data_IF_495973157790
#
_entry.id   IF_495973157790
#
_cell.length_a   1.000
_cell.length_b   1.000
_cell.length_c   1.000
_cell.angle_alpha   90.00
_cell.angle_beta   90.00
_cell.angle_gamma   90.00
#
_symmetry.space_group_name_H-M   'P 1'
#
loop_
_entity.id
_entity.type
_entity.pdbx_description
1 polymer ?
#
# COMPACT_ATOMS: atom_id res chain seq x y z
N UNK A 1 -25.91 -11.80 -10.76
CA UNK A 1 -26.48 -10.72 -9.48
C UNK A 1 -25.12 -10.94 -8.41
N UNK A 2 -24.43 -11.97 -7.99
CA UNK A 2 -23.80 -12.24 -6.73
C UNK A 2 -22.11 -12.11 -7.55
N UNK A 3 -21.89 -12.55 -8.94
CA UNK A 3 -20.70 -12.01 -9.06
C UNK A 3 -20.59 -10.42 -9.56
N UNK A 4 -21.63 -10.06 -10.23
CA UNK A 4 -21.82 -8.38 -10.52
C UNK A 4 -21.31 -8.01 -8.44
N UNK A 5 -22.00 -8.38 -7.74
CA UNK A 5 -21.71 -7.74 -5.91
C UNK A 5 -20.60 -7.54 -5.74
N UNK A 6 -19.84 -9.13 -6.16
CA UNK A 6 -18.79 -9.04 -5.61
C UNK A 6 -17.63 -8.58 -6.93
N UNK A 7 -17.70 -8.43 -7.89
CA UNK A 7 -17.08 -7.09 -8.76
C UNK A 7 -16.91 -5.99 -8.03
N UNK A 8 -18.25 -5.42 -8.24
CA UNK A 8 -18.16 -3.87 -7.25
C UNK A 8 -17.42 -3.14 -5.82
N UNK A 9 -17.25 -4.99 -5.32
CA UNK A 9 -16.64 -4.84 -3.66
C UNK A 9 -15.16 -5.03 -4.22
N UNK A 10 -14.79 -5.99 -5.08
CA UNK A 10 -13.41 -5.40 -5.38
C UNK A 10 -13.36 -4.49 -5.59
N UNK A 11 -13.58 -3.70 -6.99
CA UNK A 11 -13.41 -2.18 -6.99
C UNK A 11 -13.00 -1.61 -6.00
N UNK A 12 -14.56 -1.16 -5.29
CA UNK A 12 -13.99 -0.47 -3.84
C UNK A 12 -12.71 -0.76 -3.33
N UNK A 13 -12.26 -2.19 -3.12
CA UNK A 13 -11.19 -2.41 -2.20
C UNK A 13 -10.33 -1.76 -2.92
N UNK A 14 -10.48 -1.71 -4.03
CA UNK A 14 -9.36 -0.86 -5.53
C UNK A 14 -9.14 -0.34 -5.11
N UNK A 15 -10.07 1.17 -5.22
CA UNK A 15 -10.26 2.16 -4.47
C UNK A 15 -9.95 2.44 -3.43
N UNK A 16 -9.75 1.68 -2.36
CA UNK A 16 -9.23 2.26 -0.97
C UNK A 16 -7.65 1.88 -1.17
N UNK A 17 -7.06 0.90 -1.87
CA UNK A 17 -5.64 0.14 -1.75
C UNK A 17 -5.07 1.46 -2.67
N UNK A 18 -5.95 2.30 -3.73
CA UNK A 18 -5.19 3.29 -4.24
C UNK A 18 -5.41 4.34 -3.08
N UNK A 19 -5.94 5.35 -2.79
CA UNK A 19 -6.22 6.25 -1.88
C UNK A 19 -5.08 6.19 -0.62
N UNK A 20 -5.12 4.42 -0.05
CA UNK A 20 -3.91 4.56 0.52
C UNK A 20 -2.67 4.76 0.17
N UNK A 21 -2.29 4.02 -1.06
CA UNK A 21 -0.96 4.04 -1.63
C UNK A 21 -0.51 5.56 -1.91
N UNK A 22 -1.77 6.54 -2.66
CA UNK A 22 -1.63 7.85 -2.89
C UNK A 22 -0.93 8.40 -1.42
N UNK A 23 -1.91 8.53 0.15
CA UNK A 23 -1.75 8.93 0.99
C UNK A 23 -0.35 8.31 1.60
N UNK A 24 0.27 6.92 1.44
CA UNK A 24 1.82 6.82 1.71
C UNK A 24 2.60 7.75 1.29
N UNK A 25 2.63 7.83 -0.50
CA UNK A 25 3.32 8.21 -1.49
C UNK A 25 3.35 9.80 -1.03
N UNK A 26 2.09 10.56 -0.85
CA UNK A 26 2.30 12.03 -0.16
C UNK A 26 3.29 12.06 0.84
N UNK A 27 3.21 11.42 1.95
CA UNK A 27 3.24 12.00 3.10
C UNK A 27 4.92 10.91 2.61
N UNK A 28 5.47 10.91 2.01
CA UNK A 28 7.01 10.57 1.73
C UNK A 28 7.42 11.64 1.14
N UNK A 29 6.87 11.99 0.16
CA UNK A 29 7.66 13.29 -0.06
C UNK A 29 7.38 14.11 0.87
N UNK A 30 6.54 14.40 1.67
CA UNK A 30 6.41 15.81 2.44
C UNK A 30 7.77 15.45 3.64
N UNK A 31 8.11 14.40 4.01
CA UNK A 31 8.98 13.77 4.63
C UNK A 31 10.38 14.21 4.23
N UNK A 32 10.45 13.79 2.98
CA UNK A 32 11.83 13.64 2.00
C UNK A 32 11.91 15.51 2.08
N UNK A 33 10.68 16.10 1.95
CA UNK A 33 11.64 17.40 1.42
C UNK A 33 11.87 18.03 2.99
N UNK A 34 11.35 17.69 4.33
CA UNK A 34 11.99 18.17 5.43
C UNK A 34 13.24 17.52 5.44
N UNK A 35 13.45 16.21 5.04
CA UNK A 35 14.61 15.41 5.28
C UNK A 35 16.04 16.61 4.36
N UNK A 36 15.51 16.99 3.17
CA UNK A 36 16.35 17.47 2.50
C UNK A 36 16.71 19.23 3.07
N UNK A 37 16.02 20.00 3.61
CA UNK A 37 16.08 21.22 4.42
C UNK A 37 17.03 21.02 5.54
N UNK A 38 16.71 19.31 6.12
CA UNK A 38 17.36 19.33 7.37
C UNK A 38 18.68 18.92 7.39
N UNK A 39 19.32 18.01 5.32
CA UNK A 39 20.36 17.88 5.45
C UNK A 39 21.20 19.50 4.69
N UNK A 40 20.50 20.15 4.27
CA UNK A 40 20.70 21.51 3.46
C UNK A 40 21.71 22.17 4.91
N UNK A 41 20.89 22.28 6.23
CA UNK A 41 21.00 22.84 6.88
C UNK A 41 22.71 22.63 7.69
N UNK A 42 22.82 21.08 8.05
CA UNK A 42 23.37 20.73 8.14
C UNK A 42 24.90 20.67 7.40
N UNK A 43 24.37 20.64 6.27
CA UNK A 43 25.78 20.79 5.08
C UNK A 43 26.35 22.59 5.67
N UNK A 44 25.46 23.19 6.00
CA UNK A 44 25.58 24.79 6.09
C UNK A 44 26.58 24.72 7.59
N UNK A 45 26.41 24.27 8.32
CA UNK A 45 26.63 24.27 9.28
C UNK A 45 27.87 23.41 9.88
N UNK A 46 28.34 22.46 8.43
CA UNK A 46 29.75 21.65 8.62
C UNK A 46 30.64 22.76 7.43
N UNK A 47 30.00 23.09 6.85
CA UNK A 47 30.92 24.58 6.17
C UNK A 47 31.23 25.97 6.89
N UNK A 48 30.32 25.80 7.53
CA UNK A 48 30.92 26.84 9.00
C UNK A 48 32.15 26.65 9.72
N UNK A 49 31.81 25.39 10.21
CA UNK A 49 32.82 24.33 11.07
C UNK A 49 33.80 24.36 10.30
N UNK A 50 34.10 24.51 8.75
CA UNK A 50 35.34 24.21 7.88
C UNK A 50 35.98 25.43 7.89
N UNK A 51 35.46 26.71 7.44
CA UNK A 51 35.81 28.14 7.96
C UNK A 51 36.34 27.95 8.98
N UNK A 52 36.23 27.99 9.94
CA UNK A 52 36.26 28.07 11.12
C UNK A 52 37.56 27.53 11.22
N UNK A 53 37.70 26.17 11.02
CA UNK A 53 39.19 25.86 11.25
C UNK A 53 40.26 25.92 10.29
N UNK A 54 39.95 26.65 9.50
CA UNK A 54 40.71 27.27 8.60
C UNK A 54 41.08 28.71 8.75
N UNK A 55 40.80 29.40 9.74
CA UNK A 55 41.11 29.97 10.52
C UNK A 55 41.81 29.87 11.70
N UNK A 56 41.44 28.97 12.52
CA UNK A 56 42.24 28.20 13.86
C UNK A 56 43.56 27.83 13.16
N UNK A 57 43.94 27.14 11.93
CA UNK A 57 44.96 26.79 11.39
C UNK A 57 45.92 28.07 11.29
N UNK A 58 45.50 29.08 10.38
CA UNK A 58 46.27 30.58 10.56
C UNK A 58 46.94 31.12 11.78
N UNK A 59 46.02 30.86 13.32
CA UNK A 59 46.36 31.24 14.30
C UNK A 59 46.91 30.07 14.91
N UNK A 60 47.19 29.25 14.58
CA UNK A 60 48.20 27.92 15.01
C UNK A 60 47.53 26.86 16.33
N UNK A 61 46.23 27.47 16.17
CA UNK A 61 45.47 26.72 16.93
C UNK A 61 44.85 25.01 16.85
N UNK A 62 44.98 24.94 15.29
CA UNK A 62 44.22 23.75 15.08
C UNK A 62 45.01 23.23 13.86
N UNK A 63 44.96 21.68 13.86
CA UNK A 63 46.07 21.25 12.89
C UNK A 63 45.50 20.73 11.66
N UNK A 64 46.49 20.72 10.71
CA UNK A 64 46.11 20.33 9.48
C UNK A 64 44.86 18.51 9.79
N UNK A 65 45.32 17.45 10.30
CA UNK A 65 44.53 16.86 10.91
C UNK A 65 42.89 17.11 11.17
N UNK A 66 43.21 18.62 11.47
CA UNK A 66 42.13 19.03 12.02
C UNK A 66 40.45 19.28 10.71
N UNK A 67 41.42 19.89 9.78
CA UNK A 67 40.87 20.19 8.57
C UNK A 67 40.57 19.06 8.00
N UNK A 68 41.27 17.91 7.44
CA UNK A 68 41.20 16.82 6.72
C UNK A 68 39.79 16.01 7.08
N UNK A 69 39.56 16.08 8.59
CA UNK A 69 38.82 15.47 9.46
C UNK A 69 37.11 16.48 9.09
N UNK A 70 37.40 17.59 9.00
CA UNK A 70 36.12 18.43 8.66
C UNK A 70 35.50 18.41 7.20
N UNK A 71 36.60 18.02 6.23
CA UNK A 71 37.04 18.18 4.59
C UNK A 71 36.13 16.54 4.06
N UNK A 72 35.93 15.54 5.06
CA UNK A 72 35.11 14.47 5.38
C UNK A 72 33.71 14.79 5.74
N UNK A 73 33.89 15.32 6.70
CA UNK A 73 32.18 15.48 6.73
C UNK A 73 31.32 16.24 5.86
N UNK A 74 32.62 17.28 5.19
CA UNK A 74 31.66 17.99 4.50
C UNK A 74 31.23 17.01 3.21
N UNK A 75 32.17 16.26 2.86
CA UNK A 75 32.05 15.25 1.73
C UNK A 75 30.55 14.52 1.87
N UNK A 76 30.80 13.70 3.28
CA UNK A 76 29.80 13.19 3.55
C UNK A 76 28.29 13.69 3.18
N UNK A 77 28.18 15.06 4.09
CA UNK A 77 26.96 15.77 3.71
C UNK A 77 26.52 16.53 1.97
N UNK A 78 27.85 16.53 1.59
CA UNK A 78 27.21 16.77 0.13
C UNK A 78 27.17 15.07 -0.38
N UNK A 79 27.39 14.21 -0.30
CA UNK A 79 26.81 12.82 -1.01
C UNK A 79 25.14 12.43 -0.26
N UNK A 80 25.50 13.10 1.04
CA UNK A 80 24.01 12.79 1.33
C UNK A 80 22.99 13.68 1.28
N UNK A 81 23.25 14.47 1.00
CA UNK A 81 21.99 15.61 0.09
C UNK A 81 22.03 15.41 -1.22
N UNK A 82 22.77 14.46 -2.22
CA UNK A 82 22.50 14.07 -3.34
C UNK A 82 21.55 13.21 -3.57
N UNK A 83 21.28 12.24 -2.27
CA UNK A 83 20.80 10.91 -2.41
C UNK A 83 19.19 11.34 -1.91
N UNK A 84 19.52 12.30 -0.80
CA UNK A 84 18.04 12.58 -0.84
C UNK A 84 17.16 13.29 -1.61
N UNK A 85 17.99 14.97 -2.58
CA UNK A 85 17.24 15.16 -3.60
C UNK A 85 16.93 14.19 -4.96
N UNK A 86 17.84 13.21 -4.87
CA UNK A 86 17.58 11.73 -6.20
C UNK A 86 15.97 11.27 -5.29
N UNK A 87 16.29 10.53 -4.24
CA UNK A 87 15.29 10.52 -3.15
C UNK A 87 13.72 10.70 -3.35
N UNK A 88 13.57 12.18 -3.01
CA UNK A 88 12.48 13.15 -3.39
C UNK A 88 12.08 13.46 -5.32
N UNK A 89 13.01 13.49 -5.73
CA UNK A 89 12.41 13.58 -7.29
C UNK A 89 11.92 11.91 -7.50
N UNK A 90 12.57 10.99 -7.09
CA UNK A 90 11.59 9.61 -7.42
C UNK A 90 10.55 9.48 -6.69
N UNK A 91 10.47 9.86 -5.56
CA UNK A 91 9.42 10.07 -4.86
C UNK A 91 7.78 10.49 -5.19
N UNK A 92 8.59 11.80 -6.07
CA UNK A 92 7.29 13.20 -7.01
C UNK A 92 7.40 12.05 -8.19
N UNK A 93 8.05 11.35 -8.80
CA UNK A 93 7.93 10.98 -10.03
C UNK A 93 6.67 9.73 -9.44
N UNK A 94 6.97 8.72 -8.42
CA UNK A 94 5.85 7.43 -8.03
C UNK A 94 4.90 8.32 -7.80
N UNK A 95 4.06 9.57 -6.96
CA UNK A 95 3.33 9.77 -6.60
C UNK A 95 2.20 10.53 -7.82
N UNK A 96 3.29 10.82 -9.00
CA UNK A 96 2.59 11.54 -10.13
C UNK A 96 1.79 9.77 -10.77
N UNK A 97 2.52 8.90 -10.88
CA UNK A 97 2.39 7.61 -11.65
C UNK A 97 1.09 7.22 -11.06
N UNK A 98 1.05 7.25 -9.56
CA UNK A 98 0.06 6.44 -8.85
C UNK A 98 -1.13 7.44 -9.01
N UNK A 99 -1.14 8.86 -9.37
CA UNK A 99 -2.08 9.60 -9.60
C UNK A 99 -2.83 9.82 -11.30
N UNK A 100 -2.14 9.20 -11.79
CA UNK A 100 -1.99 9.08 -13.43
C UNK A 100 -1.87 10.19 -14.08
N UNK A 101 -0.81 11.33 -13.61
CA UNK A 101 0.09 12.60 -13.89
C UNK A 101 1.08 12.10 -14.52
N UNK A 102 1.51 12.89 -15.77
CA UNK A 102 2.98 12.28 -16.59
C UNK A 102 3.99 12.76 -15.29
N UNK A 103 5.01 11.55 -15.90
CA UNK A 103 6.10 11.32 -14.19
C UNK A 103 6.82 13.24 -13.93
N UNK A 104 7.01 13.65 -14.97
CA UNK A 104 7.80 15.22 -14.96
C UNK A 104 7.01 16.27 -14.94
N UNK A 105 5.89 16.29 -14.04
CA UNK A 105 5.25 17.48 -13.45
C UNK A 105 5.63 18.05 -12.08
N UNK A 106 5.55 18.85 -11.81
CA UNK A 106 6.30 19.12 -11.05
C UNK A 106 4.70 20.43 -10.17
N UNK A 107 4.95 19.84 -9.01
CA UNK A 107 3.41 20.32 -8.44
C UNK A 107 4.25 20.66 -6.61
N UNK A 108 3.81 21.46 -6.10
CA UNK A 108 3.99 21.71 -4.21
C UNK A 108 2.92 21.58 -3.96
N UNK A 109 3.07 20.26 -2.70
CA UNK A 109 2.24 19.48 -1.97
C UNK A 109 2.03 20.58 -0.71
N UNK A 110 0.63 20.49 -0.04
CA UNK A 110 -0.14 21.59 0.51
C UNK A 110 0.67 21.66 1.65
N UNK A 111 1.24 20.44 2.22
CA UNK A 111 2.30 20.22 3.58
C UNK A 111 3.75 20.26 3.47
N UNK A 112 4.53 20.84 2.58
CA UNK A 112 5.67 20.75 2.09
C UNK A 112 6.49 22.06 3.06
N UNK A 113 5.52 22.83 3.36
CA UNK A 113 6.36 23.71 4.35
C UNK A 113 5.84 24.16 5.71
N UNK A 114 5.00 22.81 5.99
CA UNK A 114 4.70 22.97 7.58
C UNK A 114 5.69 22.63 8.41
N UNK A 115 5.65 23.93 9.19
CA UNK A 115 6.74 23.69 10.06
C UNK A 115 6.55 22.81 11.25
N UNK A 116 5.39 22.11 11.82
CA UNK A 116 4.80 21.32 12.50
C UNK A 116 3.48 20.52 12.05
N UNK A 117 3.25 19.24 12.27
CA UNK A 117 1.82 18.58 11.91
C UNK A 117 1.82 18.12 13.25
N UNK A 118 0.51 19.03 13.04
CA UNK A 118 -0.48 19.70 14.30
C UNK A 118 -1.51 18.46 14.30
N UNK A 119 -1.39 17.63 15.10
CA UNK A 119 -2.42 16.38 15.35
C UNK A 119 -2.57 16.11 16.30
N UNK A 120 -3.73 16.40 16.87
CA UNK A 120 -4.17 15.53 18.12
C UNK A 120 -5.25 14.34 18.22
N UNK A 121 -5.23 13.47 16.86
CA UNK A 121 -6.00 12.26 16.45
C UNK A 121 -5.07 11.52 17.37
N UNK A 122 -5.48 11.16 18.77
CA UNK A 122 -5.07 10.30 19.43
C UNK A 122 -6.20 8.87 18.78
N UNK A 123 -6.23 7.78 18.69
CA UNK A 123 -6.79 6.61 18.20
C UNK A 123 -7.68 6.02 19.42
N UNK A 124 -9.02 6.39 18.43
CA UNK A 124 -10.07 6.13 19.65
C UNK A 124 -9.74 4.48 19.62
N UNK A 125 -10.19 3.65 20.71
CA UNK A 125 -10.48 2.28 20.39
C UNK A 125 -11.52 2.08 19.35
N UNK A 126 -10.98 1.25 18.27
CA UNK A 126 -11.80 0.84 17.06
C UNK A 126 -12.49 -0.28 17.39
N UNK A 127 -14.16 -0.38 17.36
CA UNK A 127 -14.88 -1.28 17.70
C UNK A 127 -14.77 -2.05 16.49
N UNK A 128 -14.27 -3.31 16.41
CA UNK A 128 -13.74 -4.43 15.77
C UNK A 128 -15.31 -4.73 14.63
N UNK A 129 -16.38 -4.73 15.33
CA UNK A 129 -16.91 -5.02 14.10
C UNK A 129 -17.83 -4.07 13.25
N UNK A 130 -17.61 -2.40 13.91
CA UNK A 130 -17.44 -1.64 13.03
C UNK A 130 -16.59 -1.15 11.47
N UNK A 131 -15.18 -2.26 12.21
CA UNK A 131 -13.90 -2.52 11.17
C UNK A 131 -14.32 -3.19 9.93
N UNK A 132 -14.78 -4.15 10.49
CA UNK A 132 -15.42 -5.55 9.76
C UNK A 132 -16.37 -4.75 8.66
N UNK A 133 -17.54 -4.46 9.25
CA UNK A 133 -18.52 -3.70 8.26
C UNK A 133 -18.14 -2.47 7.64
N UNK A 134 -17.10 -1.95 7.67
CA UNK A 134 -16.55 -0.62 6.67
C UNK A 134 -15.78 -1.45 5.54
N UNK A 135 -15.04 -2.50 5.62
CA UNK A 135 -14.21 -3.45 4.65
C UNK A 135 -14.91 -4.33 3.22
N UNK A 136 -14.92 -3.32 2.61
CA UNK A 136 -15.10 -4.36 1.20
C UNK A 136 -14.19 -5.30 0.68
N UNK A 137 -13.14 -5.77 0.74
CA UNK A 137 -12.53 -7.05 1.01
C UNK A 137 -13.46 -8.37 1.57
N UNK A 138 -13.58 -7.97 3.20
CA UNK A 138 -14.03 -8.85 4.19
C UNK A 138 -15.69 -8.97 3.06
N UNK A 139 -16.46 -8.10 2.56
CA UNK A 139 -17.42 -7.97 1.92
C UNK A 139 -17.57 -9.05 0.87
N UNK A 140 -16.48 -8.94 -0.02
CA UNK A 140 -15.88 -9.64 -1.07
C UNK A 140 -16.01 -10.84 -0.57
N UNK A 141 -14.91 -11.54 0.61
CA UNK A 141 -15.16 -13.20 0.92
C UNK A 141 -16.50 -13.23 1.15
N UNK A 142 -17.67 -12.80 1.83
CA UNK A 142 -18.70 -12.93 2.39
C UNK A 142 -19.61 -13.37 0.73
N UNK A 143 -19.65 -12.77 0.06
CA UNK A 143 -20.37 -12.49 -0.98
C UNK A 143 -19.49 -14.05 -1.95
N UNK A 144 -18.27 -13.92 -1.81
CA UNK A 144 -17.21 -15.64 -2.70
C UNK A 144 -17.94 -16.73 -1.79
N UNK A 145 -18.07 -16.59 -0.62
CA UNK A 145 -18.77 -17.83 0.29
C UNK A 145 -20.60 -17.83 -0.86
N UNK A 146 -20.90 -17.01 -0.53
CA UNK A 146 -22.81 -17.31 -1.03
C UNK A 146 -22.35 -17.76 -2.28
N UNK A 147 -21.28 -17.27 -3.58
CA UNK A 147 -21.34 -17.95 -4.72
C UNK A 147 -21.00 -19.39 -4.66
N UNK A 148 -20.10 -19.58 -3.15
CA UNK A 148 -19.77 -21.02 -3.32
C UNK A 148 -21.52 -21.87 -2.84
N UNK A 149 -21.80 -21.28 -2.03
CA UNK A 149 -22.80 -21.71 -1.45
C UNK A 149 -24.07 -22.49 -2.25
N UNK A 150 -24.37 -20.89 -3.26
CA UNK A 150 -24.99 -21.36 -4.51
C UNK A 150 -24.10 -22.45 -5.45
N UNK A 151 -23.10 -22.62 -5.60
CA UNK A 151 -22.38 -23.54 -6.64
C UNK A 151 -23.05 -24.97 -5.93
N UNK A 152 -22.42 -25.41 -4.98
CA UNK A 152 -23.28 -26.44 -4.16
C UNK A 152 -24.55 -27.11 -4.10
N UNK A 153 -25.70 -25.71 -4.83
CA UNK A 153 -26.56 -25.79 -4.71
C UNK A 153 -27.11 -26.46 -5.81
N UNK A 154 -26.19 -25.86 -7.18
CA UNK A 154 -26.26 -26.53 -8.47
C UNK A 154 -25.76 -28.20 -9.31
N UNK A 155 -24.53 -27.97 -8.00
CA UNK A 155 -24.29 -29.38 -7.92
C UNK A 155 -25.00 -30.48 -7.96
N UNK A 156 -26.22 -29.88 -6.72
CA UNK A 156 -26.86 -30.90 -6.08
C UNK A 156 -28.39 -31.29 -7.31
N UNK A 157 -28.14 -30.12 -7.73
CA UNK A 157 -29.27 -30.06 -8.73
C UNK A 157 -29.20 -30.64 -10.12
N UNK A 158 -28.01 -31.67 -10.32
CA UNK A 158 -27.70 -32.21 -11.13
C UNK A 158 -27.74 -33.76 -11.38
N UNK A 159 -28.63 -33.68 -9.63
CA UNK A 159 -28.92 -34.94 -9.18
C UNK A 159 -30.40 -35.61 -9.58
N UNK A 160 -30.87 -33.87 -10.07
CA UNK A 160 -32.33 -33.95 -9.87
C UNK A 160 -32.88 -34.05 -11.53
N UNK A 161 -33.84 -34.43 -12.08
CA UNK A 161 -34.51 -34.42 -13.47
C UNK A 161 -34.47 -32.62 -13.53
N UNK A 162 -33.66 -32.84 -15.27
CA UNK A 162 -33.44 -31.96 -15.71
C UNK A 162 -34.69 -31.88 -16.88
N UNK A 163 -35.54 -30.43 -17.34
CA UNK A 163 -36.21 -30.47 -18.16
C UNK A 163 -35.88 -29.18 -18.72
N UNK A 164 -35.28 -28.96 -20.54
CA UNK A 164 -35.20 -28.45 -21.14
C UNK A 164 -36.48 -28.43 -22.72
N UNK A 165 -36.71 -27.33 -22.55
CA UNK A 165 -37.25 -26.64 -24.17
C UNK A 165 -36.51 -25.53 -24.87
N UNK A 166 -36.65 -26.81 -26.14
CA UNK A 166 -35.83 -26.35 -27.86
C UNK A 166 -36.58 -25.96 -28.57
N UNK A 167 -36.10 -24.78 -29.74
CA UNK A 167 -37.20 -24.36 -30.38
C UNK A 167 -35.74 -23.81 -31.54
N UNK A 168 -36.00 -24.68 -32.81
CA UNK A 168 -34.51 -24.23 -33.60
C UNK A 168 -35.01 -24.07 -35.08
N UNK A 169 -34.87 -23.57 -35.80
CA UNK A 169 -34.76 -22.87 -37.30
C UNK A 169 -33.92 -23.65 -38.04
N UNK A 170 -33.66 -24.43 -38.97
CA UNK A 170 -32.60 -24.75 -39.64
C UNK A 170 -32.52 -24.77 -41.28
N UNK A 171 -31.92 -24.10 -41.72
CA UNK A 171 -31.78 -24.07 -43.03
C UNK A 171 -30.97 -25.53 -43.22
N UNK A 172 -31.26 -26.11 -44.52
CA UNK A 172 -30.24 -26.96 -45.09
C UNK A 172 -30.09 -26.35 -46.72
N UNK A 173 -28.61 -27.19 -47.22
CA UNK A 173 -28.50 -26.82 -48.89
C UNK A 173 -27.61 -28.05 -49.27
N UNK A 174 -28.09 -28.73 -49.62
CA UNK A 174 -28.98 -29.39 -50.08
C UNK A 174 -30.74 -29.60 -49.29
N UNK A 175 -31.58 -29.38 -49.67
CA UNK A 175 -33.06 -29.54 -49.03
C UNK A 175 -33.23 -30.87 -48.40
N UNK A 176 -32.64 -31.23 -47.34
CA UNK A 176 -32.60 -32.80 -46.71
C UNK A 176 -33.87 -33.11 -46.40
N UNK A 177 -35.13 -31.84 -46.31
CA UNK A 177 -36.28 -31.82 -45.73
C UNK A 177 -37.20 -32.29 -47.10
N UNK A 178 -36.84 -32.42 -48.36
CA UNK A 178 -37.84 -32.47 -49.28
C UNK A 178 -36.61 -33.42 -50.10
N UNK A 179 -36.43 -34.36 -50.43
CA UNK A 179 -36.00 -35.28 -51.21
C UNK A 179 -34.15 -35.18 -51.63
N UNK A 180 -33.37 -33.91 -50.45
CA UNK A 180 -32.34 -33.63 -51.08
C UNK A 180 -31.70 -32.81 -52.24
N UNK A 181 -33.08 -31.93 -53.05
CA UNK A 181 -32.89 -30.74 -54.23
C UNK A 181 -31.64 -29.97 -53.53
N UNK A 182 -31.35 -29.79 -54.93
CA UNK A 182 -30.19 -28.44 -54.32
C UNK A 182 -30.55 -27.43 -54.27
N UNK A 183 -30.95 -27.01 -53.64
CA UNK A 183 -32.15 -25.78 -53.38
C UNK A 183 -31.87 -25.84 -51.63
N UNK A 184 -31.92 -24.23 -51.16
CA UNK A 184 -32.19 -24.45 -49.63
C UNK A 184 -33.68 -25.14 -49.01
N UNK A 185 -33.49 -25.75 -48.03
CA UNK A 185 -34.78 -26.10 -47.23
C UNK A 185 -34.83 -25.37 -46.24
N UNK A 186 -35.95 -25.63 -45.38
CA UNK A 186 -35.99 -24.41 -43.95
C UNK A 186 -37.18 -25.68 -43.26
N UNK A 187 -36.88 -25.89 -41.66
CA UNK A 187 -37.62 -26.56 -41.16
C UNK A 187 -37.63 -25.89 -39.82
N UNK A 188 -38.66 -25.79 -39.14
CA UNK A 188 -38.94 -25.63 -37.94
C UNK A 188 -38.83 -26.77 -36.80
N UNK A 189 -38.28 -27.06 -35.75
CA UNK A 189 -38.61 -27.75 -34.76
C UNK A 189 -38.30 -26.57 -33.20
N UNK A 190 -39.87 -28.01 -32.31
CA UNK A 190 -39.82 -27.69 -31.51
C UNK A 190 -39.83 -28.55 -30.56
N UNK A 191 -39.30 -28.42 -29.43
CA UNK A 191 -39.39 -29.51 -28.62
C UNK A 191 -39.43 -29.35 -27.10
N UNK A 192 -39.29 -31.12 -26.31
CA UNK A 192 -38.90 -31.02 -24.86
C UNK A 192 -38.33 -32.26 -24.27
N UNK A 193 -37.12 -32.01 -23.74
CA UNK A 193 -36.23 -32.98 -23.59
C UNK A 193 -36.07 -33.01 -21.83
N UNK A 194 -36.80 -34.34 -21.46
CA UNK A 194 -36.48 -34.91 -19.74
C UNK A 194 -35.16 -35.34 -19.70
N UNK A 195 -34.09 -35.65 -18.94
CA UNK A 195 -32.86 -35.46 -18.77
C UNK A 195 -32.80 -36.17 -17.14
N UNK A 196 -33.22 -37.73 -16.89
CA UNK A 196 -32.92 -38.27 -15.53
C UNK A 196 -31.85 -39.12 -15.50
N UNK A 197 -31.21 -38.49 -14.06
CA UNK A 197 -29.74 -39.47 -14.29
C UNK A 197 -30.28 -40.18 -13.54
N UNK A 198 -30.45 -41.78 -13.81
CA UNK A 198 -30.53 -42.84 -12.64
C UNK A 198 -29.69 -43.36 -11.84
N UNK A 199 -28.07 -43.56 -12.63
CA UNK A 199 -27.17 -44.10 -12.16
C UNK A 199 -25.74 -43.49 -12.79
N UNK A 200 -24.89 -42.80 -12.22
CA UNK A 200 -23.59 -42.37 -11.84
C UNK A 200 -22.70 -42.40 -11.21
N UNK A 201 -22.01 -43.94 -10.34
CA UNK A 201 -21.63 -44.91 -9.34
C UNK A 201 -21.05 -43.83 -9.12
N UNK A 202 -21.88 -42.89 -7.86
CA UNK A 202 -21.63 -42.16 -7.12
C UNK A 202 -20.90 -40.39 -7.35
N UNK A 203 -20.29 -40.52 -8.92
CA UNK A 203 -19.77 -38.99 -9.26
C UNK A 203 -20.93 -38.29 -9.12
N UNK A 204 -21.75 -38.07 -8.80
CA UNK A 204 -22.58 -37.10 -8.73
C UNK A 204 -22.52 -36.44 -7.23
N UNK A 205 -22.97 -37.22 -6.88
CA UNK A 205 -22.94 -36.93 -5.28
C UNK A 205 -21.45 -36.99 -4.51
N UNK A 206 -20.13 -37.41 -5.22
CA UNK A 206 -18.78 -36.89 -5.22
C UNK A 206 -18.74 -35.48 -5.24
N UNK A 207 -19.15 -34.90 -6.36
CA UNK A 207 -19.21 -33.83 -7.11
C UNK A 207 -20.01 -32.72 -6.44
N UNK A 208 -21.03 -33.17 -5.32
CA UNK A 208 -21.84 -32.34 -4.66
C UNK A 208 -21.36 -32.20 -3.53
N UNK A 209 -20.45 -33.07 -2.45
CA UNK A 209 -19.49 -33.05 -1.24
C UNK A 209 -18.22 -32.08 -1.97
N UNK A 210 -18.08 -32.38 -3.15
CA UNK A 210 -16.76 -31.54 -3.23
C UNK A 210 -17.19 -30.19 -3.61
N UNK A 211 -18.53 -29.77 -3.94
CA UNK A 211 -18.62 -28.16 -3.85
C UNK A 211 -19.32 -28.43 -2.41
N UNK A 212 -19.56 -29.03 -1.69
CA UNK A 212 -19.91 -28.14 -0.15
C UNK A 212 -18.57 -27.85 1.12
N UNK A 213 -17.74 -28.76 0.24
CA UNK A 213 -16.35 -29.00 1.04
C UNK A 213 -15.24 -27.25 0.59
N UNK A 214 -15.74 -27.04 -0.74
CA UNK A 214 -15.29 -25.89 -1.14
C UNK A 214 -15.86 -24.36 -0.53
N UNK A 215 -17.20 -24.59 -0.51
CA UNK A 215 -17.69 -23.80 0.22
C UNK A 215 -17.71 -23.24 1.25
N UNK A 216 -17.40 -24.85 2.50
CA UNK A 216 -16.77 -24.85 3.66
C UNK A 216 -15.48 -24.34 3.80
N UNK A 217 -14.46 -24.34 3.11
CA UNK A 217 -13.48 -23.85 2.94
C UNK A 217 -13.48 -21.94 2.25
N UNK A 218 -14.25 -21.74 1.78
CA UNK A 218 -14.36 -20.11 1.49
C UNK A 218 -14.99 -19.45 2.91
N UNK A 219 -15.73 -19.73 4.03
CA UNK A 219 -16.36 -19.77 5.13
C UNK A 219 -15.13 -19.53 6.27
N UNK A 220 -14.17 -20.56 6.34
CA UNK A 220 -12.29 -20.61 6.94
C UNK A 220 -12.15 -19.30 6.76
N UNK A 221 -11.86 -19.19 5.04
CA UNK A 221 -11.21 -18.15 5.07
C UNK A 221 -11.90 -16.41 5.41
N UNK A 222 -13.20 -16.69 5.53
CA UNK A 222 -13.44 -15.42 6.59
C UNK A 222 -12.97 -14.95 7.47
N UNK A 223 -13.31 -16.05 8.78
CA UNK A 223 -12.26 -16.02 9.74
C UNK A 223 -11.26 -15.85 10.14
N UNK A 224 -10.45 -16.90 8.89
CA UNK A 224 -8.87 -16.22 9.04
C UNK A 224 -8.91 -14.81 8.40
N UNK A 225 -9.51 -14.13 7.60
CA UNK A 225 -9.20 -12.87 7.28
C UNK A 225 -9.31 -11.84 8.31
N UNK A 226 -10.70 -12.36 9.12
CA UNK A 226 -11.20 -11.39 10.41
C UNK A 226 -9.94 -11.37 11.40
N UNK A 227 -9.16 -12.43 11.77
CA UNK A 227 -8.10 -12.45 12.96
C UNK A 227 -7.17 -11.77 12.11
N UNK A 228 -6.60 -11.60 10.46
CA UNK A 228 -5.34 -11.59 10.14
C UNK A 228 -5.70 -10.07 10.62
N UNK A 229 -7.12 -9.47 9.85
CA UNK A 229 -7.35 -7.77 10.35
C UNK A 229 -7.32 -7.13 11.66
N UNK A 230 -7.96 -8.40 12.79
CA UNK A 230 -7.98 -8.12 13.91
C UNK A 230 -6.03 -7.44 14.02
N UNK A 231 -4.83 -8.80 13.85
CA UNK A 231 -3.92 -8.20 14.36
C UNK A 231 -3.32 -7.03 13.03
N UNK A 232 -3.75 -6.62 12.07
CA UNK A 232 -3.02 -5.60 11.49
C UNK A 232 -3.73 -4.10 12.00
N UNK A 233 -5.13 -4.41 12.58
CA UNK A 233 -5.36 -3.42 13.68
C UNK A 233 -4.73 -2.94 14.63
N UNK A 234 -4.15 -4.02 15.60
CA UNK A 234 -3.86 -3.87 16.61
C UNK A 234 -2.50 -3.54 16.42
N UNK A 235 -1.41 -4.11 15.63
CA UNK A 235 -0.15 -3.56 14.94
C UNK A 235 -0.37 -1.80 14.69
N UNK A 236 -1.09 -1.62 13.61
CA UNK A 236 -1.70 -0.21 13.10
C UNK A 236 -1.45 0.68 14.69
N UNK A 237 -2.64 0.23 15.35
CA UNK A 237 -2.60 0.95 16.69
C UNK A 237 -1.38 1.35 17.84
N UNK A 238 -0.52 -0.16 17.58
CA UNK A 238 0.61 0.15 18.41
C UNK A 238 1.92 1.15 17.81
N UNK A 239 1.63 0.82 16.64
CA UNK A 239 2.88 1.76 15.62
C UNK A 239 2.55 3.17 15.39
N UNK A 240 1.04 3.53 15.97
CA UNK A 240 0.29 4.83 15.88
C UNK A 240 1.00 5.33 17.51
N UNK A 241 0.59 4.44 18.44
CA UNK A 241 1.27 5.54 19.64
C UNK A 241 2.56 5.60 20.02
N UNK A 242 3.58 4.43 19.56
CA UNK A 242 4.82 4.16 19.20
C UNK A 242 5.41 5.61 18.74
N UNK A 243 5.19 6.43 17.16
CA UNK A 243 5.26 7.19 16.70
C UNK A 243 4.74 8.66 17.54
N UNK A 244 3.42 8.37 18.19
CA UNK A 244 3.24 9.73 18.68
C UNK A 244 4.37 9.90 19.90
N UNK A 245 4.73 8.47 20.66
CA UNK A 245 5.93 8.30 21.75
C UNK A 245 7.07 9.45 21.15
N UNK A 246 7.65 9.12 20.33
CA UNK A 246 8.61 9.21 19.74
C UNK A 246 8.32 10.49 19.61
N UNK A 247 7.58 11.15 18.70
CA UNK A 247 7.35 12.47 18.38
C UNK A 247 7.48 13.72 19.53
N UNK A 248 6.48 13.03 20.49
CA UNK A 248 6.40 14.38 21.98
C UNK A 248 8.01 14.62 22.41
N UNK A 249 9.08 12.78 22.39
CA UNK A 249 10.39 12.70 22.92
C UNK A 249 10.77 14.02 22.41
N UNK A 250 10.95 13.07 21.21
CA UNK A 250 12.32 14.42 19.72
C UNK A 250 11.54 15.65 20.01
N UNK A 251 10.51 16.44 20.26
CA UNK A 251 10.69 17.67 20.37
C UNK A 251 11.35 18.57 21.89
N UNK A 252 11.25 17.68 22.51
CA UNK A 252 11.31 17.67 23.84
C UNK A 252 13.24 17.58 24.06
N UNK A 253 13.97 16.65 23.50
CA UNK A 253 15.25 16.34 22.83
C UNK A 253 15.75 17.68 22.24
N UNK A 254 15.27 17.96 21.02
CA UNK A 254 15.69 19.38 20.52
C UNK A 254 15.91 20.10 21.11
N UNK A 255 15.32 20.85 22.36
CA UNK A 255 15.89 22.12 23.22
C UNK A 255 17.71 21.64 23.60
N UNK A 256 17.40 20.39 23.99
CA UNK A 256 18.67 19.79 24.74
C UNK A 256 20.10 19.67 23.58
N UNK A 257 19.45 19.07 22.28
CA UNK A 257 20.30 18.73 21.32
C UNK A 257 21.11 20.18 21.48
N UNK A 258 20.17 21.11 20.73
CA UNK A 258 20.69 22.44 20.21
C UNK A 258 21.43 23.05 21.78
N UNK A 259 21.14 23.03 22.80
CA UNK A 259 22.18 23.76 23.45
C UNK A 259 23.62 22.60 24.08
N UNK A 260 23.26 21.53 23.87
CA UNK A 260 24.37 20.85 23.66
C UNK A 260 25.69 21.36 22.59
N UNK A 261 24.85 21.48 21.15
CA UNK A 261 25.57 22.02 19.99
C UNK A 261 26.22 23.19 20.17
N UNK A 262 25.63 24.56 20.68
CA UNK A 262 26.05 25.53 21.36
C UNK A 262 27.23 25.36 22.08
N UNK A 263 26.77 24.78 23.52
CA UNK A 263 27.79 24.45 24.37
C UNK A 263 29.15 24.06 23.52
N UNK A 264 29.19 23.07 22.71
CA UNK A 264 30.34 22.24 21.87
C UNK A 264 31.13 23.53 21.70
N UNK A 265 29.98 23.77 20.34
CA UNK A 265 30.90 25.00 19.61
C UNK A 265 31.78 26.45 20.25
N UNK A 266 31.07 26.74 21.54
CA UNK A 266 32.01 27.41 22.61
C UNK A 266 33.14 27.26 22.93
N UNK A 267 32.76 25.84 23.67
CA UNK A 267 34.22 25.10 24.10
C UNK A 267 35.18 25.21 23.42
N UNK A 268 35.07 24.43 22.00
CA UNK A 268 35.79 24.94 20.95
C UNK A 268 36.34 25.36 20.23
N UNK A 269 36.07 26.87 20.43
CA UNK A 269 36.64 28.16 19.94
C UNK A 269 37.31 28.66 20.87
N UNK A 270 36.98 28.48 22.31
CA UNK A 270 37.55 28.87 23.64
C UNK A 270 39.04 28.03 23.90
N UNK A 271 39.06 26.83 23.02
CA UNK A 271 40.13 25.61 22.59
C UNK A 271 40.06 24.74 24.41
N UNK A 272 38.48 24.86 25.28
CA UNK A 272 38.43 23.65 26.08
C UNK A 272 38.05 22.88 25.65
N UNK A 273 37.15 22.54 24.23
CA UNK A 273 36.75 21.30 23.84
C UNK A 273 37.93 20.86 22.73
N UNK A 274 37.79 19.40 22.01
CA UNK A 274 38.49 19.03 20.59
C UNK A 274 37.06 19.13 19.78
N UNK A 275 37.48 18.96 18.89
CA UNK A 275 36.79 18.87 17.61
C UNK A 275 35.79 17.73 17.85
N UNK A 276 36.13 16.58 18.16
CA UNK A 276 35.00 15.38 18.20
C UNK A 276 33.85 15.84 18.65
N UNK A 277 34.15 16.64 19.93
CA UNK A 277 33.45 16.91 20.70
C UNK A 277 31.90 17.61 19.97
N UNK A 278 32.76 18.70 19.19
CA UNK A 278 31.68 20.05 18.14
C UNK A 278 30.72 18.60 17.42
N UNK A 279 31.76 17.86 16.17
CA UNK A 279 31.29 16.90 15.42
C UNK A 279 30.12 16.21 16.01
N UNK A 280 30.44 15.33 17.29
CA UNK A 280 29.13 14.52 17.76
C UNK A 280 28.12 15.34 18.28
N UNK A 281 28.21 16.90 18.61
CA UNK A 281 27.25 17.21 19.11
C UNK A 281 26.23 18.17 17.50
N UNK A 282 26.81 17.73 16.48
CA UNK A 282 25.98 17.92 15.30
C UNK A 282 25.06 16.79 14.37
N UNK A 283 25.63 15.45 14.88
CA UNK A 283 25.41 14.06 14.26
C UNK A 283 24.09 13.93 14.90
#
# INVERSE_FOLDING_TARGET
HYAEELARNMHDTKVQDVVYSVDEAYWRVVSLVAKKKLVESYLKLVQNLDSDVEKMIKEGVATKANKLTVDVKVNEANVNLTKVVNGLELSRMALNQICGQPINVRFMLADENRDEIGGTLRPTHLQMDSVYANRSDIRSLEIAAKIFDEKAKVAKSEMMPQIAAFAAYHGTNPNSYNGFENKFGFAFSVGAMVKIPLWHWGGLSNKYKEAQAEARLRKVQIDDAREKINLQVNQAAFRYEEAWKTYEKTKSHLAQADENLRCAQLGFREGVTNLDTVIGAQT
#
